data_IF_595573417062
#
_entry.id   IF_595573417062
#
_cell.length_a   1.000
_cell.length_b   1.000
_cell.length_c   1.000
_cell.angle_alpha   90.00
_cell.angle_beta   90.00
_cell.angle_gamma   90.00
#
_symmetry.space_group_name_H-M   'P 1'
#
loop_
_entity.id
_entity.type
_entity.pdbx_description
1 polymer ?
#
# COMPACT_ATOMS: atom_id res chain seq x y z
N UNK A 1 -26.18 0.00 3.07
CA UNK A 1 -25.45 0.37 2.37
C UNK A 1 -24.01 -0.21 2.15
N UNK A 2 -23.52 -1.50 0.77
CA UNK A 2 -22.94 -2.21 0.59
C UNK A 2 -21.23 -1.59 1.61
N UNK A 3 -21.29 -3.08 1.88
CA UNK A 3 -19.75 -3.52 2.07
C UNK A 3 -18.67 -3.31 0.89
N UNK A 4 -19.12 -3.20 -0.24
CA UNK A 4 -18.56 -3.17 -1.67
C UNK A 4 -18.59 -2.09 -2.21
N UNK A 5 -19.02 -0.98 -1.85
CA UNK A 5 -18.97 0.57 -1.99
C UNK A 5 -17.20 1.15 -1.86
N UNK A 6 -16.45 0.99 -1.00
CA UNK A 6 -15.41 1.59 -1.08
C UNK A 6 -14.83 0.52 -1.68
N UNK A 7 -14.40 -0.79 -2.42
CA UNK A 7 -13.65 -1.33 -3.04
C UNK A 7 -14.49 -1.01 -4.38
N UNK A 8 -15.12 -0.26 -4.93
CA UNK A 8 -15.80 -0.10 -5.56
C UNK A 8 -15.55 1.50 -6.26
N UNK A 9 -15.35 2.17 -5.30
CA UNK A 9 -14.89 3.86 -5.14
C UNK A 9 -13.53 3.82 -5.83
N UNK A 10 -12.86 2.67 -5.32
CA UNK A 10 -11.52 3.23 -5.09
C UNK A 10 -10.90 2.85 -6.80
N UNK A 11 -11.52 2.52 -7.58
CA UNK A 11 -11.56 2.32 -9.29
C UNK A 11 -11.98 3.68 -9.70
N UNK A 12 -12.28 4.88 -8.65
CA UNK A 12 -12.48 6.18 -9.47
C UNK A 12 -11.55 7.05 -10.53
N UNK A 13 -11.48 7.59 -10.88
CA UNK A 13 -10.37 8.24 -11.67
C UNK A 13 -10.01 9.72 -10.85
N UNK A 14 -10.34 9.74 -9.72
CA UNK A 14 -10.08 10.88 -8.46
C UNK A 14 -8.90 10.33 -7.63
N UNK A 15 -9.49 8.39 -7.73
CA UNK A 15 -7.85 8.28 -7.09
C UNK A 15 -7.22 8.08 -7.34
N UNK A 16 -7.20 7.42 -8.53
CA UNK A 16 -5.76 7.48 -9.66
C UNK A 16 -5.09 8.08 -10.18
N UNK A 17 -5.73 9.79 -10.47
CA UNK A 17 -4.77 10.72 -9.95
C UNK A 17 -3.88 11.40 -9.32
N UNK A 18 -4.22 10.84 -8.36
CA UNK A 18 -3.14 11.13 -6.15
C UNK A 18 -1.72 10.42 -6.64
N UNK A 19 -1.99 9.57 -7.71
CA UNK A 19 -0.60 9.06 -7.39
C UNK A 19 -0.12 8.03 -6.12
N UNK A 20 -1.07 7.51 -5.61
CA UNK A 20 -0.37 6.40 -4.75
C UNK A 20 -0.25 5.25 -4.91
N UNK A 21 0.96 5.31 -5.01
CA UNK A 21 1.71 4.03 -5.30
C UNK A 21 1.34 2.70 -4.99
N UNK A 22 0.39 2.93 -3.89
CA UNK A 22 -0.43 1.33 -3.46
C UNK A 22 -1.62 0.89 -4.37
N UNK A 23 -2.54 1.97 -5.13
CA UNK A 23 -3.19 1.72 -5.79
C UNK A 23 -2.34 1.48 -7.26
N UNK A 24 -1.55 2.10 -7.59
CA UNK A 24 -0.55 1.56 -8.67
C UNK A 24 -1.08 -0.04 -9.60
N UNK A 25 -0.93 -0.17 -10.60
CA UNK A 25 -1.22 -1.87 -11.00
C UNK A 25 0.22 -2.46 -10.52
N UNK A 26 0.08 -3.53 -10.11
CA UNK A 26 0.91 -4.71 -9.74
C UNK A 26 2.23 -4.64 -10.38
N UNK A 27 1.75 -4.92 -11.81
CA UNK A 27 3.25 -4.64 -12.76
C UNK A 27 3.67 -3.27 -13.18
N UNK A 28 3.19 -2.52 -12.32
CA UNK A 28 3.99 -0.93 -12.60
C UNK A 28 4.67 -0.96 -11.23
N UNK A 29 4.02 -1.16 -10.25
CA UNK A 29 4.39 -0.93 -8.81
C UNK A 29 5.59 -1.52 -8.36
N UNK A 30 5.31 -2.81 -8.97
CA UNK A 30 6.02 -4.47 -8.08
C UNK A 30 6.29 -5.41 -9.29
N UNK A 31 6.90 -5.14 -10.74
CA UNK A 31 6.71 -6.15 -11.51
C UNK A 31 7.46 -7.63 -11.32
N UNK A 32 8.46 -7.88 -10.98
CA UNK A 32 8.54 -8.53 -10.08
C UNK A 32 8.06 -9.64 -9.37
N UNK A 33 7.52 -8.83 -8.50
CA UNK A 33 6.60 -9.55 -7.20
C UNK A 33 5.22 -10.05 -7.87
N UNK A 34 4.61 -9.25 -9.18
CA UNK A 34 3.48 -9.90 -10.45
C UNK A 34 3.79 -10.47 -10.70
N UNK A 35 4.92 -10.62 -11.34
CA UNK A 35 5.68 -12.17 -12.30
C UNK A 35 5.51 -13.23 -11.49
N UNK A 36 6.40 -13.22 -10.35
CA UNK A 36 5.83 -14.52 -9.34
C UNK A 36 4.66 -15.22 -9.17
N UNK A 37 3.73 -13.67 -8.72
CA UNK A 37 2.29 -13.98 -8.21
C UNK A 37 1.82 -14.48 -8.90
N UNK A 38 1.60 -14.35 -10.47
CA UNK A 38 1.05 -15.06 -11.25
C UNK A 38 1.70 -16.35 -12.05
N UNK A 39 2.65 -16.35 -11.56
CA UNK A 39 3.58 -17.78 -11.81
C UNK A 39 3.02 -18.58 -10.97
N UNK A 40 3.28 -18.40 -9.71
CA UNK A 40 2.32 -19.29 -8.55
C UNK A 40 0.98 -19.55 -8.61
N UNK A 41 0.03 -18.69 -8.79
CA UNK A 41 -1.01 -18.96 -8.99
C UNK A 41 -1.53 -19.80 -10.24
N UNK A 42 -0.85 -19.64 -11.42
CA UNK A 42 -0.81 -20.15 -12.58
C UNK A 42 -0.78 -21.92 -12.36
N UNK A 43 0.56 -22.04 -11.48
CA UNK A 43 1.01 -22.97 -10.97
C UNK A 43 0.59 -23.97 -10.14
N UNK A 44 -0.40 -23.04 -9.36
CA UNK A 44 -1.01 -23.81 -8.06
C UNK A 44 -2.38 -24.03 -8.81
N UNK A 45 -3.29 -23.06 -9.85
CA UNK A 45 -4.61 -23.75 -10.58
C UNK A 45 -4.09 -25.04 -11.55
N UNK A 46 -2.74 -25.40 -12.11
CA UNK A 46 -2.42 -26.10 -12.97
C UNK A 46 -2.67 -27.85 -12.29
N UNK A 47 -1.55 -26.98 -10.64
CA UNK A 47 -2.04 -28.46 -9.66
C UNK A 47 -3.06 -28.87 -9.43
N UNK A 48 -3.89 -27.86 -9.14
CA UNK A 48 -5.30 -28.31 -8.44
C UNK A 48 -5.89 -29.31 -10.08
N UNK A 49 -6.21 -28.31 -10.83
CA UNK A 49 -6.31 -29.15 -12.44
C UNK A 49 -6.15 -30.58 -12.44
N UNK A 50 -4.49 -31.08 -12.35
CA UNK A 50 -3.72 -32.42 -12.42
C UNK A 50 -4.66 -33.04 -11.38
N UNK A 51 -4.89 -32.57 -9.84
CA UNK A 51 -4.96 -33.83 -9.25
C UNK A 51 -6.65 -33.75 -9.20
N UNK A 52 -7.14 -33.47 -9.62
CA UNK A 52 -8.73 -33.55 -10.25
C UNK A 52 -8.52 -34.53 -11.14
N UNK A 53 -8.06 -34.15 -12.47
CA UNK A 53 -8.17 -35.18 -13.29
C UNK A 53 -7.91 -36.77 -13.32
N UNK A 54 -6.44 -36.71 -11.72
CA UNK A 54 -6.40 -37.76 -11.37
C UNK A 54 -7.22 -38.37 -10.52
N UNK A 55 -8.29 -37.86 -10.05
CA UNK A 55 -9.59 -38.47 -8.94
C UNK A 55 -10.17 -38.97 -9.78
N UNK A 56 -10.62 -38.87 -11.21
CA UNK A 56 -11.74 -39.16 -12.54
C UNK A 56 -12.66 -38.11 -12.23
N UNK A 57 -12.71 -36.68 -11.41
CA UNK A 57 -13.64 -35.43 -11.48
C UNK A 57 -13.54 -35.05 -13.08
N UNK A 58 -14.29 -34.51 -13.37
CA UNK A 58 -14.73 -33.37 -14.12
C UNK A 58 -13.83 -31.91 -13.93
N UNK A 59 -13.26 -31.33 -14.93
CA UNK A 59 -12.14 -30.25 -14.39
C UNK A 59 -13.05 -29.07 -14.65
N UNK A 60 -13.88 -29.09 -13.63
CA UNK A 60 -14.95 -27.72 -13.71
C UNK A 60 -14.07 -26.74 -12.38
N UNK A 61 -14.35 -25.52 -12.69
CA UNK A 61 -13.72 -24.65 -11.78
C UNK A 61 -14.84 -24.41 -10.49
N UNK A 62 -13.91 -24.68 -9.46
CA UNK A 62 -14.31 -24.91 -8.63
C UNK A 62 -14.77 -23.52 -7.60
N UNK A 63 -15.13 -23.03 -6.25
CA UNK A 63 -14.75 -22.00 -5.95
C UNK A 63 -13.66 -21.41 -5.44
N UNK A 64 -12.51 -22.39 -4.48
CA UNK A 64 -11.25 -22.43 -4.67
C UNK A 64 -10.44 -21.26 -5.91
N UNK A 65 -10.48 -21.90 -7.19
CA UNK A 65 -9.93 -21.21 -8.20
C UNK A 65 -10.71 -20.34 -8.74
N UNK A 66 -12.33 -20.12 -8.88
CA UNK A 66 -12.76 -18.57 -9.14
C UNK A 66 -12.18 -17.63 -7.85
N UNK A 67 -11.83 -18.02 -6.56
CA UNK A 67 -11.64 -16.75 -5.77
C UNK A 67 -9.89 -16.91 -6.05
N UNK A 68 -9.46 -18.05 -6.58
CA UNK A 68 -7.77 -17.08 -6.26
C UNK A 68 -7.80 -16.71 -8.25
N UNK A 69 -8.46 -16.96 -9.25
CA UNK A 69 -9.04 -15.95 -10.37
C UNK A 69 -9.03 -14.36 -9.87
N UNK A 70 -10.19 -14.30 -9.39
CA UNK A 70 -10.65 -13.18 -8.96
C UNK A 70 -9.94 -12.16 -8.00
N UNK A 71 -9.00 -12.90 -6.81
CA UNK A 71 -8.43 -12.01 -6.54
C UNK A 71 -6.69 -12.03 -7.17
N UNK A 72 -6.10 -12.74 -8.06
CA UNK A 72 -5.27 -12.40 -8.54
C UNK A 72 -5.40 -11.16 -9.88
N UNK A 73 -6.87 -11.08 -10.75
CA UNK A 73 -7.35 -9.99 -11.06
C UNK A 73 -7.44 -8.62 -10.27
N UNK A 74 -7.82 -8.92 -9.18
CA UNK A 74 -7.72 -8.05 -8.05
C UNK A 74 -6.37 -7.10 -7.70
N UNK A 75 -5.28 -7.99 -7.68
CA UNK A 75 -4.24 -8.35 -7.27
C UNK A 75 -3.40 -7.13 -8.60
N UNK A 76 -3.78 -7.39 -9.84
CA UNK A 76 -3.51 -6.94 -10.88
C UNK A 76 -3.61 -6.00 -11.23
N UNK A 77 -4.65 -5.22 -11.01
CA UNK A 77 -5.56 -4.15 -11.13
C UNK A 77 -4.76 -3.23 -10.38
N UNK A 78 -4.79 -3.26 -8.66
CA UNK A 78 -4.07 -2.64 -7.98
C UNK A 78 -3.17 -3.57 -6.68
N UNK A 79 -1.78 -3.00 -6.46
CA UNK A 79 -0.60 -3.41 -5.57
C UNK A 79 -1.12 -4.31 -3.83
N UNK A 80 -2.15 -3.18 -3.65
CA UNK A 80 -3.21 -3.25 -2.36
C UNK A 80 -3.12 -4.63 -2.10
N UNK A 81 -3.75 -4.90 -3.26
CA UNK A 81 -4.91 -6.87 -3.00
C UNK A 81 -3.66 -8.07 -3.51
N UNK A 82 -2.42 -7.55 -3.02
CA UNK A 82 -1.73 -9.00 -3.35
C UNK A 82 -1.81 -9.95 -2.11
N UNK A 83 -2.19 -8.93 -0.73
CA UNK A 83 -2.30 -10.14 0.17
C UNK A 83 -3.97 -10.94 -0.31
N UNK A 84 -4.61 -10.51 -0.72
CA UNK A 84 -5.90 -11.20 -0.61
C UNK A 84 -5.37 -12.32 -1.63
N UNK A 85 -4.72 -12.00 -2.86
CA UNK A 85 -3.98 -13.38 -3.70
C UNK A 85 -3.34 -13.91 -2.84
N UNK A 86 -2.28 -13.89 -1.99
CA UNK A 86 -1.29 -15.14 -1.10
C UNK A 86 -2.85 -15.96 -0.10
N UNK A 87 -3.74 -14.96 0.96
CA UNK A 87 -4.16 -15.69 1.01
C UNK A 87 -5.42 -16.71 0.80
N UNK A 88 -6.04 -16.25 -0.81
CA UNK A 88 -6.71 -17.37 -1.22
C UNK A 88 -6.03 -18.38 -2.19
N UNK A 89 -4.52 -17.99 -2.05
CA UNK A 89 -3.83 -19.70 -2.80
C UNK A 89 -3.81 -20.15 -1.33
N UNK A 90 -3.30 -19.64 -0.52
CA UNK A 90 -3.00 -20.43 0.46
C UNK A 90 -4.24 -21.07 0.91
N UNK A 91 -5.68 -20.57 1.29
CA UNK A 91 -6.90 -21.16 1.09
C UNK A 91 -6.85 -22.92 0.16
N UNK A 92 -6.88 -22.25 -0.82
CA UNK A 92 -7.14 -22.95 -1.82
C UNK A 92 -6.17 -24.14 -1.62
N UNK A 93 -4.65 -24.11 -1.18
CA UNK A 93 -4.03 -25.24 -0.81
C UNK A 93 -4.39 -25.79 0.32
N UNK A 94 -4.92 -25.75 1.31
CA UNK A 94 -5.59 -26.44 2.35
C UNK A 94 -6.88 -26.94 1.96
N UNK A 95 -7.44 -26.81 0.89
CA UNK A 95 -8.76 -27.66 0.15
C UNK A 95 -8.07 -28.50 -0.47
N UNK A 96 -6.79 -28.66 -0.99
CA UNK A 96 -6.11 -29.84 -1.20
C UNK A 96 -5.67 -31.15 -0.48
N UNK A 97 -5.83 -30.54 0.18
CA UNK A 97 -4.81 -31.50 1.49
C UNK A 97 -5.87 -32.65 1.83
N UNK A 98 -7.24 -32.28 1.80
CA UNK A 98 -8.63 -33.28 2.00
C UNK A 98 -8.78 -34.27 0.73
N UNK A 99 -8.47 -33.93 -0.01
CA UNK A 99 -8.20 -34.73 -1.67
C UNK A 99 -7.09 -35.63 -1.70
N UNK A 100 -5.79 -35.10 -1.43
CA UNK A 100 -4.60 -35.84 -1.17
C UNK A 100 -4.24 -36.78 -0.94
N UNK A 101 -5.22 -36.64 0.66
CA UNK A 101 -4.93 -37.30 2.12
C UNK A 101 -5.70 -38.76 1.69
N UNK A 102 -5.77 -39.20 0.65
CA UNK A 102 -5.80 -40.70 0.39
C UNK A 102 -5.30 -41.44 0.44
N UNK A 103 -5.31 -42.72 0.66
CA UNK A 103 -4.10 -43.81 0.80
C UNK A 103 -2.79 -43.98 -0.06
N UNK A 104 -3.02 -43.42 -1.54
CA UNK A 104 -2.06 -43.26 -2.74
C UNK A 104 -1.05 -42.02 -2.69
N UNK A 105 -1.45 -41.14 -1.69
CA UNK A 105 -0.91 -39.73 -1.58
C UNK A 105 0.41 -39.88 -0.64
N UNK A 106 1.59 -40.86 -1.47
CA UNK A 106 2.81 -41.19 -0.61
C UNK A 106 3.46 -40.72 -1.04
N UNK A 107 3.48 -39.18 -1.39
CA UNK A 107 4.41 -38.07 -1.81
C UNK A 107 4.96 -37.37 -0.92
N UNK A 108 5.20 -37.06 0.52
CA UNK A 108 4.97 -35.63 1.23
C UNK A 108 6.15 -34.74 0.72
N UNK A 109 7.17 -35.57 0.41
CA UNK A 109 8.76 -34.67 -0.11
C UNK A 109 7.92 -33.59 -1.24
N UNK A 110 7.14 -33.99 -2.07
CA UNK A 110 6.75 -32.82 -3.24
C UNK A 110 5.54 -31.61 -2.66
N UNK A 111 5.35 -32.01 -1.23
CA UNK A 111 4.01 -30.99 -0.77
C UNK A 111 5.45 -30.05 0.07
N UNK A 112 6.15 -30.58 0.86
CA UNK A 112 7.41 -30.30 1.85
C UNK A 112 8.24 -29.36 0.71
N UNK A 113 8.53 -29.82 -0.23
CA UNK A 113 9.13 -29.18 -1.62
C UNK A 113 8.43 -27.70 -1.93
N UNK A 114 7.08 -27.72 -2.32
CA UNK A 114 6.43 -26.96 -2.47
C UNK A 114 6.65 -25.63 -1.28
N UNK A 115 6.15 -26.02 -0.23
CA UNK A 115 5.86 -25.17 1.14
C UNK A 115 7.26 -24.51 1.21
N UNK A 116 8.16 -25.56 1.11
CA UNK A 116 10.34 -25.14 1.05
C UNK A 116 10.28 -23.70 0.38
N UNK A 117 9.54 -24.47 -1.24
CA UNK A 117 9.99 -23.00 -2.21
C UNK A 117 9.29 -21.76 -1.40
N UNK A 118 7.72 -21.44 -1.31
CA UNK A 118 7.55 -20.91 -0.59
C UNK A 118 7.28 -19.81 0.19
N UNK A 119 8.24 -20.78 1.26
CA UNK A 119 8.68 -19.84 2.12
C UNK A 119 10.26 -19.28 1.60
N UNK A 120 10.96 -19.80 1.24
CA UNK A 120 12.09 -19.31 0.52
C UNK A 120 11.93 -17.91 -0.44
N UNK A 121 10.82 -18.05 -1.32
CA UNK A 121 10.56 -17.18 -1.74
C UNK A 121 9.85 -15.92 -1.25
N UNK A 122 9.08 -16.04 -0.27
CA UNK A 122 8.48 -15.55 0.91
C UNK A 122 9.50 -14.50 1.54
N UNK A 123 10.44 -15.22 2.20
CA UNK A 123 11.88 -14.81 2.71
C UNK A 123 12.68 -13.93 2.01
N UNK A 124 12.89 -14.25 0.67
CA UNK A 124 13.48 -13.44 -0.18
C UNK A 124 13.15 -12.30 -0.47
N UNK A 125 11.34 -12.46 -1.01
CA UNK A 125 10.88 -11.10 -1.21
C UNK A 125 10.93 -10.34 0.35
N UNK A 126 11.00 -10.63 1.16
CA UNK A 126 10.68 -9.68 2.97
C UNK A 126 12.36 -9.62 2.96
N UNK A 127 13.05 -10.16 2.64
CA UNK A 127 15.02 -9.73 2.73
C UNK A 127 15.22 -8.77 1.93
N UNK A 128 14.48 -8.73 0.37
CA UNK A 128 14.79 -7.56 -0.40
C UNK A 128 13.96 -6.43 0.23
N UNK A 129 12.88 -6.33 0.72
CA UNK A 129 11.91 -5.24 1.08
C UNK A 129 12.33 -4.53 2.45
N UNK A 130 12.81 -5.19 3.43
CA UNK A 130 12.86 -5.07 4.83
C UNK A 130 13.79 -3.74 4.68
N UNK A 131 15.07 -3.66 3.64
CA UNK A 131 15.91 -2.53 4.05
C UNK A 131 15.77 -1.31 3.76
N UNK A 132 14.58 -1.14 2.40
CA UNK A 132 14.59 0.19 1.83
C UNK A 132 13.50 0.53 3.12
N UNK A 133 12.61 -0.21 3.73
CA UNK A 133 11.66 0.17 4.65
C UNK A 133 12.43 0.54 5.91
N UNK A 134 13.78 0.03 6.37
CA UNK A 134 14.30 0.20 7.83
C UNK A 134 14.66 1.57 7.15
N UNK A 135 15.33 2.29 5.87
CA UNK A 135 15.73 3.73 5.84
C UNK A 135 14.54 4.63 5.68
N UNK A 136 13.68 4.23 5.50
CA UNK A 136 12.39 5.20 5.21
C UNK A 136 11.79 5.30 7.20
N UNK A 137 11.89 4.30 7.62
CA UNK A 137 11.17 4.31 9.19
C UNK A 137 12.16 5.53 10.09
N UNK A 138 13.59 5.26 9.59
CA UNK A 138 14.83 6.09 9.98
C UNK A 138 14.75 7.77 9.91
N UNK A 139 14.20 7.58 8.59
CA UNK A 139 14.14 8.97 8.37
C UNK A 139 12.83 9.62 8.48
N UNK A 140 11.74 9.01 9.07
CA UNK A 140 10.65 9.41 9.31
C UNK A 140 11.14 9.43 10.89
N UNK A 141 11.66 9.05 11.31
CA UNK A 141 12.07 9.22 12.69
C UNK A 141 12.66 10.69 13.03
N UNK A 142 13.53 10.72 12.37
CA UNK A 142 14.36 11.85 12.06
C UNK A 142 13.79 13.33 11.59
N UNK A 143 13.04 13.15 10.79
CA UNK A 143 11.67 13.97 10.47
C UNK A 143 11.11 14.38 12.20
N UNK A 144 10.66 13.56 12.31
CA UNK A 144 9.80 13.67 13.85
C UNK A 144 10.38 14.16 14.79
N UNK A 145 11.68 14.05 15.11
CA UNK A 145 12.84 14.49 15.84
C UNK A 145 13.12 16.00 15.84
N UNK A 146 13.61 16.44 14.26
CA UNK A 146 12.98 17.66 13.68
C UNK A 146 12.18 18.79 13.74
N UNK A 147 10.88 17.90 13.99
CA UNK A 147 9.87 18.99 13.87
C UNK A 147 9.56 19.21 15.85
N UNK A 148 10.08 18.19 16.51
CA UNK A 148 10.17 18.24 18.18
C UNK A 148 11.40 19.56 18.73
N UNK A 149 12.21 19.26 17.69
CA UNK A 149 13.83 20.56 17.79
C UNK A 149 13.16 21.59 17.43
N UNK A 150 12.23 21.94 16.26
CA UNK A 150 12.00 23.36 16.02
C UNK A 150 10.77 23.73 16.88
N UNK A 151 10.32 22.98 17.80
CA UNK A 151 9.03 23.12 18.76
C UNK A 151 7.58 22.93 18.57
N UNK A 152 7.46 21.65 17.56
CA UNK A 152 6.25 21.36 17.05
C UNK A 152 5.42 20.45 18.45
N UNK A 153 4.40 20.81 18.91
CA UNK A 153 3.76 20.30 20.29
C UNK A 153 2.59 19.44 19.42
N UNK A 154 2.40 17.91 20.18
CA UNK A 154 1.04 17.26 20.21
C UNK A 154 -0.04 18.32 19.94
N UNK A 155 -1.10 17.97 18.96
CA UNK A 155 -1.92 18.64 18.38
C UNK A 155 -1.66 19.21 17.13
N UNK A 156 -0.35 19.82 16.78
CA UNK A 156 -0.55 20.87 15.59
C UNK A 156 -0.22 20.37 14.24
N UNK A 157 -1.09 21.20 13.46
CA UNK A 157 -0.93 20.95 12.39
C UNK A 157 0.36 20.75 11.57
N UNK A 158 -0.16 20.15 10.59
CA UNK A 158 1.73 19.84 9.85
C UNK A 158 1.24 19.19 8.20
N UNK A 159 1.34 20.34 7.26
CA UNK A 159 1.82 19.94 6.13
C UNK A 159 2.29 18.68 5.71
N UNK A 160 1.71 17.97 5.08
CA UNK A 160 2.43 16.32 4.84
C UNK A 160 1.74 16.02 3.47
N UNK A 161 2.57 15.27 3.13
CA UNK A 161 1.81 13.98 1.84
C UNK A 161 1.36 12.80 2.33
N UNK A 162 0.97 11.70 2.08
CA UNK A 162 0.39 10.76 2.02
C UNK A 162 1.10 9.95 2.94
N UNK A 163 2.73 9.63 2.35
CA UNK A 163 3.49 8.73 2.78
C UNK A 163 3.96 8.98 4.41
N UNK A 164 3.94 9.75 4.90
CA UNK A 164 5.15 10.35 6.16
C UNK A 164 3.43 10.85 7.26
N UNK A 165 2.05 11.05 6.44
CA UNK A 165 1.17 11.03 7.54
C UNK A 165 0.53 10.32 8.60
N UNK A 166 1.06 8.98 8.91
CA UNK A 166 0.38 8.08 9.35
C UNK A 166 1.30 8.28 10.41
N UNK A 167 2.76 8.08 10.55
CA UNK A 167 3.71 8.33 11.48
C UNK A 167 3.28 9.78 12.18
N UNK A 168 3.12 11.15 11.74
CA UNK A 168 2.88 12.02 12.40
C UNK A 168 1.55 12.05 13.07
N UNK A 169 0.24 11.14 12.55
CA UNK A 169 -0.62 10.86 13.27
C UNK A 169 -0.30 10.14 14.69
N UNK A 170 0.31 8.68 14.98
CA UNK A 170 0.66 8.33 15.53
C UNK A 170 2.04 8.73 16.62
N UNK A 171 2.58 10.05 16.11
CA UNK A 171 3.17 11.29 17.34
C UNK A 171 2.38 12.11 18.00
N UNK A 172 1.28 11.92 17.25
CA UNK A 172 0.27 12.94 18.25
C UNK A 172 -0.39 14.07 17.47
N UNK A 173 0.41 14.51 16.24
CA UNK A 173 0.13 15.61 15.52
C UNK A 173 -1.20 15.58 14.63
N UNK A 174 -1.48 16.26 13.65
CA UNK A 174 -2.67 16.44 13.02
C UNK A 174 -2.41 16.49 11.54
N UNK A 175 -1.91 15.50 11.12
CA UNK A 175 -1.72 15.48 9.16
C UNK A 175 -2.70 15.99 8.51
N UNK A 176 -1.94 16.70 7.15
CA UNK A 176 -2.98 17.54 6.03
C UNK A 176 -3.38 16.17 5.38
N UNK A 177 -2.84 15.37 5.36
CA UNK A 177 -2.90 13.71 4.60
C UNK A 177 -2.35 12.80 4.92
N UNK A 178 -3.03 11.33 5.40
CA UNK A 178 -2.95 10.17 5.51
C UNK A 178 -2.68 8.97 4.51
N UNK A 179 -3.03 8.21 5.17
CA UNK A 179 -2.56 6.46 4.17
C UNK A 179 -4.36 6.36 4.05
N UNK A 180 -5.41 6.86 4.98
CA UNK A 180 -7.15 6.66 5.16
C UNK A 180 -7.10 7.67 3.48
N UNK A 181 -6.91 7.32 2.45
CA UNK A 181 -7.25 8.21 1.29
C UNK A 181 -8.40 8.17 1.36
N UNK A 182 -9.13 7.32 1.57
CA UNK A 182 -10.94 7.11 1.56
C UNK A 182 -11.28 8.10 2.47
N UNK A 183 -11.15 8.59 3.45
CA UNK A 183 -11.48 9.63 4.12
C UNK A 183 -11.59 11.29 3.88
N UNK A 184 -10.57 11.61 2.89
CA UNK A 184 -10.56 12.70 1.92
C UNK A 184 -11.32 12.54 0.66
N UNK A 185 -12.16 11.28 0.47
CA UNK A 185 -12.47 11.40 -0.67
C UNK A 185 -14.44 12.42 -0.15
N UNK A 186 -14.72 13.60 -1.09
CA UNK A 186 -16.34 13.75 -0.85
C UNK A 186 -17.03 12.57 -0.58
N UNK A 187 -17.65 11.58 -1.13
CA UNK A 187 -18.15 10.85 -1.34
C UNK A 187 -18.79 9.92 -0.02
N UNK A 188 -17.21 10.14 0.51
CA UNK A 188 -16.87 9.55 1.75
C UNK A 188 -16.90 10.40 3.16
N UNK A 189 -16.53 11.38 2.96
CA UNK A 189 -16.58 12.30 4.52
C UNK A 189 -18.01 13.45 4.41
N UNK A 190 -18.17 13.44 3.59
CA UNK A 190 -19.98 14.30 3.95
C UNK A 190 -20.42 15.12 2.91
N UNK A 191 -19.41 14.87 1.21
CA UNK A 191 -18.98 16.08 0.87
C UNK A 191 -18.06 17.27 0.55
N UNK A 192 -17.19 16.87 1.53
CA UNK A 192 -15.70 18.05 1.66
C UNK A 192 -14.73 17.67 0.53
N UNK A 193 -14.70 18.15 -0.08
CA UNK A 193 -13.26 18.10 -1.02
C UNK A 193 -12.12 18.08 -0.37
N UNK A 194 -12.13 17.37 0.67
CA UNK A 194 -10.71 17.29 1.12
C UNK A 194 -8.95 17.04 0.43
N UNK A 195 -8.95 16.40 -0.61
CA UNK A 195 -8.39 15.94 -1.57
C UNK A 195 -8.28 17.34 -2.40
N UNK A 196 -9.13 18.15 -2.75
CA UNK A 196 -8.70 19.24 -3.61
C UNK A 196 -8.19 20.02 -2.95
N UNK A 197 -8.50 20.78 -1.34
CA UNK A 197 -7.88 21.46 -0.51
C UNK A 197 -6.02 20.92 -0.17
N UNK A 198 -5.91 19.29 0.09
CA UNK A 198 -4.66 19.30 0.16
C UNK A 198 -3.88 19.35 -1.07
N UNK A 199 -4.22 18.63 -2.13
CA UNK A 199 -3.75 19.42 -3.61
C UNK A 199 -3.21 20.65 -3.36
N UNK A 200 -4.20 21.29 -3.73
CA UNK A 200 -3.95 22.86 -3.39
C UNK A 200 -2.62 23.38 -2.43
N UNK A 201 -2.85 22.93 -1.27
CA UNK A 201 -1.69 23.24 -0.83
C UNK A 201 -0.18 22.67 -1.17
N UNK A 202 -0.36 21.44 -1.54
CA UNK A 202 0.84 20.89 -2.51
C UNK A 202 1.52 21.46 -3.23
N UNK A 203 0.05 21.98 -4.25
CA UNK A 203 1.00 22.75 -5.21
C UNK A 203 1.73 24.35 -5.11
N UNK A 204 1.74 24.35 -3.79
CA UNK A 204 2.48 26.10 -3.03
C UNK A 204 1.79 27.21 -3.61
N UNK A 205 -0.07 26.46 -3.20
CA UNK A 205 -0.86 27.95 -2.99
C UNK A 205 -1.18 28.67 -1.87
N UNK A 206 -0.36 29.78 -1.44
CA UNK A 206 -0.13 30.28 -0.50
C UNK A 206 -1.36 30.69 0.26
N UNK A 207 -2.48 30.93 -0.33
CA UNK A 207 -3.99 30.93 0.61
C UNK A 207 -4.39 29.40 1.17
N UNK A 208 -3.92 28.79 0.14
CA UNK A 208 -4.34 27.06 0.47
C UNK A 208 -3.31 26.85 2.07
N UNK A 209 -2.25 27.11 1.90
CA UNK A 209 -1.37 26.50 2.84
C UNK A 209 -1.36 27.67 3.97
N UNK A 210 -2.09 29.15 4.09
CA UNK A 210 -2.00 29.67 5.35
C UNK A 210 -3.57 29.22 6.00
N UNK A 211 -4.47 28.72 4.97
CA UNK A 211 -5.67 28.01 5.45
C UNK A 211 -5.73 26.98 6.29
N UNK A 212 -4.41 26.54 6.18
CA UNK A 212 -4.18 25.05 6.96
C UNK A 212 -3.69 25.40 8.43
N UNK A 213 -3.27 26.27 8.60
CA UNK A 213 -2.90 27.17 10.28
C UNK A 213 -1.42 26.37 10.48
N UNK A 214 -0.88 25.51 9.64
CA UNK A 214 0.21 24.92 10.24
C UNK A 214 1.12 26.07 10.12
N UNK A 215 2.55 25.59 11.29
CA UNK A 215 3.58 25.88 11.09
C UNK A 215 4.52 25.15 10.50
N UNK A 216 4.29 24.49 10.30
CA UNK A 216 5.07 22.90 10.22
C UNK A 216 4.65 22.02 9.30
N UNK A 217 5.97 21.49 7.89
CA UNK A 217 5.78 20.63 6.88
C UNK A 217 6.49 19.48 6.71
N UNK A 218 6.19 18.65 6.48
CA UNK A 218 7.34 17.24 6.35
C UNK A 218 6.25 16.64 5.19
N UNK A 219 7.39 16.61 4.27
CA UNK A 219 7.10 16.06 2.65
C UNK A 219 8.86 15.47 2.53
N UNK A 220 8.23 14.56 1.45
CA UNK A 220 9.56 13.74 0.73
C UNK A 220 10.40 15.08 0.03
N UNK A 221 11.55 14.84 0.27
CA UNK A 221 13.12 15.54 -0.26
C UNK A 221 12.81 15.41 -2.14
N UNK A 222 12.66 16.63 -2.68
CA UNK A 222 12.71 17.35 -3.73
C UNK A 222 10.98 16.72 -4.70
N UNK A 223 10.55 16.41 -3.93
CA UNK A 223 8.83 15.98 -4.18
C UNK A 223 7.79 17.31 -4.97
N UNK A 224 7.97 18.21 -4.20
CA UNK A 224 7.36 19.47 -4.13
C UNK A 224 7.60 20.77 -4.55
N UNK A 225 8.30 21.18 -4.99
CA UNK A 225 9.29 22.52 -5.52
C UNK A 225 8.24 23.39 -5.53
N UNK A 226 7.05 23.45 -6.03
CA UNK A 226 6.19 24.65 -5.88
C UNK A 226 5.44 24.72 -4.45
N UNK A 227 5.15 23.91 -3.46
CA UNK A 227 5.13 23.68 -2.24
C UNK A 227 6.46 24.26 -1.48
N UNK A 228 7.55 24.20 -1.84
CA UNK A 228 9.33 24.65 -1.23
C UNK A 228 9.00 26.40 -1.52
N UNK A 229 8.53 26.53 -2.84
CA UNK A 229 8.77 27.61 -2.86
C UNK A 229 7.46 28.35 -2.39
N UNK A 230 5.96 28.25 -2.00
CA UNK A 230 5.40 28.87 -1.30
C UNK A 230 5.73 28.97 0.06
N UNK A 231 5.62 27.95 0.55
CA UNK A 231 6.45 27.74 1.92
C UNK A 231 7.90 28.91 2.25
N UNK A 232 8.39 28.94 1.17
CA UNK A 232 9.59 30.24 1.11
C UNK A 232 9.26 31.25 1.61
N UNK A 233 7.65 31.69 0.74
CA UNK A 233 7.57 32.79 0.62
C UNK A 233 6.04 33.18 1.79
N UNK A 234 6.14 32.81 2.60
CA UNK A 234 5.24 32.44 3.70
C UNK A 234 6.14 32.30 4.93
N UNK A 235 7.17 32.58 4.84
CA UNK A 235 8.61 32.41 5.77
C UNK A 235 8.57 31.68 6.73
N UNK A 236 8.38 30.03 5.82
CA UNK A 236 8.97 28.99 6.33
C UNK A 236 10.35 28.88 6.31
N UNK A 237 11.55 28.29 7.00
CA UNK A 237 12.68 28.19 6.66
C UNK A 237 12.77 26.25 6.85
N UNK A 238 13.80 25.89 6.27
CA UNK A 238 13.91 24.29 6.28
C UNK A 238 15.05 23.99 7.27
N UNK A 239 14.53 23.32 8.04
CA UNK A 239 15.38 23.02 9.62
C UNK A 239 15.92 21.39 9.73
N UNK A 240 15.69 20.22 8.01
CA UNK A 240 16.01 19.36 8.13
C UNK A 240 15.57 18.88 6.89
N UNK A 241 16.45 18.04 6.06
CA UNK A 241 16.82 17.52 5.15
C UNK A 241 17.39 16.04 5.01
N UNK A 242 17.44 15.55 4.89
CA UNK A 242 18.39 13.86 4.84
C UNK A 242 17.86 13.15 3.73
N UNK A 243 17.20 13.81 2.78
CA UNK A 243 17.33 13.38 0.92
C UNK A 243 16.13 12.41 1.10
N UNK A 244 15.12 12.27 2.12
CA UNK A 244 14.33 11.05 2.45
C UNK A 244 12.88 11.97 2.61
N UNK A 245 13.36 13.03 3.72
CA UNK A 245 12.22 13.47 4.10
C UNK A 245 12.94 15.05 4.39
N UNK A 246 11.58 16.36 3.67
CA UNK A 246 12.49 17.80 4.10
C UNK A 246 11.66 18.06 5.39
N UNK A 247 11.79 18.90 6.64
CA UNK A 247 10.81 19.73 7.37
C UNK A 247 11.28 20.89 7.51
N UNK A 248 10.10 21.54 7.17
CA UNK A 248 10.16 22.99 7.49
C UNK A 248 9.21 23.53 8.74
N UNK A 249 9.88 24.44 9.15
CA UNK A 249 9.39 25.49 10.29
C UNK A 249 9.00 27.10 10.10
N UNK A 250 7.99 27.67 10.71
CA UNK A 250 7.25 28.74 10.68
C UNK A 250 8.21 29.70 11.86
#
# INVERSE_FOLDING_TARGET
RSLMLPFLTMGAESLKSVGIGELAPWTQAAPVQAACGCTLAAALLLFRCRVRRRSGGRVLLEAGDVLVLGTLALALANVRNELFLFTSMALSLSDIQGEVAGPRARRPWALAVCCTAALAAAAGCLAATLPARTVTEASADAALAALEAAGAESGDAVICDIDVGSELELAGYRPLLDTRAELFCPELNGGTDAWGAARSVLSGDAEAIEGTGADFAVVPSGAYPALEDGLAELGFSRVHDDGTFEVYAR
#
